data_IF_106233070444
#
_entry.id   IF_106233070444
#
_cell.length_a   1.000
_cell.length_b   1.000
_cell.length_c   1.000
_cell.angle_alpha   90.00
_cell.angle_beta   90.00
_cell.angle_gamma   90.00
#
_symmetry.space_group_name_H-M   'P 1'
#
loop_
_entity.id
_entity.type
_entity.pdbx_description
1 polymer ?
#
# COMPACT_ATOMS: atom_id res chain seq x y z
N UNK A 1 -13.19 -25.51 -15.90
CA UNK A 1 -12.28 -26.58 -15.53
C UNK A 1 -12.72 -27.31 -14.63
N UNK A 2 -12.00 -28.34 -14.75
CA UNK A 2 -11.13 -29.12 -13.31
C UNK A 2 -10.34 -28.68 -12.44
N UNK A 3 -11.08 -29.00 -11.37
CA UNK A 3 -10.25 -28.14 -9.62
C UNK A 3 -8.94 -28.34 -9.88
N UNK A 4 -8.79 -30.21 -10.03
CA UNK A 4 -7.79 -30.18 -9.71
C UNK A 4 -6.96 -29.86 -10.77
N UNK A 5 -7.07 -29.88 -11.91
CA UNK A 5 -5.81 -29.75 -13.11
C UNK A 5 -5.66 -28.32 -13.15
N UNK A 6 -6.84 -27.44 -12.31
CA UNK A 6 -6.21 -25.64 -12.56
C UNK A 6 -5.03 -25.97 -11.24
N UNK A 7 -5.36 -26.59 -10.10
CA UNK A 7 -4.64 -26.05 -8.63
C UNK A 7 -3.49 -26.22 -9.44
N UNK A 8 -3.15 -27.68 -10.37
CA UNK A 8 -2.07 -27.91 -10.09
C UNK A 8 -1.55 -27.12 -11.41
N UNK A 9 -2.04 -26.52 -12.43
CA UNK A 9 -1.22 -25.48 -13.60
C UNK A 9 -0.87 -24.31 -12.28
N UNK A 10 -1.60 -23.66 -11.48
CA UNK A 10 -1.30 -22.49 -10.22
C UNK A 10 -0.11 -22.66 -9.75
N UNK A 11 0.80 -23.92 -8.86
CA UNK A 11 1.13 -24.95 -8.28
C UNK A 11 2.86 -24.66 -9.16
N UNK A 12 2.63 -24.59 -10.52
CA UNK A 12 3.60 -24.23 -11.93
C UNK A 12 4.06 -22.98 -11.39
N UNK A 13 3.54 -21.72 -10.92
CA UNK A 13 3.57 -20.96 -10.69
C UNK A 13 4.89 -20.46 -9.79
N UNK A 14 5.38 -19.51 -9.74
CA UNK A 14 6.58 -19.07 -8.72
C UNK A 14 5.87 -18.88 -7.30
N UNK A 15 4.85 -18.04 -7.69
CA UNK A 15 4.20 -17.42 -6.48
C UNK A 15 3.05 -18.16 -5.70
N UNK A 16 3.07 -19.51 -6.18
CA UNK A 16 1.57 -20.47 -5.79
C UNK A 16 2.45 -21.68 -5.47
N UNK A 17 3.56 -21.73 -5.70
CA UNK A 17 4.37 -23.17 -5.61
C UNK A 17 3.97 -23.92 -4.74
N UNK A 18 4.15 -23.54 -3.11
CA UNK A 18 3.51 -23.59 -1.66
C UNK A 18 1.71 -23.58 -1.60
N UNK A 19 1.20 -23.06 -2.36
CA UNK A 19 -0.04 -22.76 -1.80
C UNK A 19 -1.00 -23.87 -1.86
N UNK A 20 -1.61 -24.16 -0.14
CA UNK A 20 -2.67 -24.88 0.05
C UNK A 20 -3.91 -25.22 -0.60
N UNK A 21 -3.94 -26.48 -0.27
CA UNK A 21 -5.15 -27.24 -1.29
C UNK A 21 -6.49 -26.20 -0.56
N UNK A 22 -6.53 -26.29 0.59
CA UNK A 22 -8.17 -25.62 1.33
C UNK A 22 -7.89 -24.03 1.20
N UNK A 23 -6.90 -23.34 0.85
CA UNK A 23 -7.26 -22.01 0.50
C UNK A 23 -7.29 -21.96 -0.89
N UNK A 24 -7.30 -22.99 -1.45
CA UNK A 24 -7.20 -22.83 -3.00
C UNK A 24 -9.06 -23.32 -3.26
N UNK A 25 -9.45 -24.06 -2.64
CA UNK A 25 -11.11 -24.62 -2.29
C UNK A 25 -11.87 -23.30 -1.73
N UNK A 26 -11.26 -22.75 -0.69
CA UNK A 26 -11.92 -21.74 -0.14
C UNK A 26 -11.99 -20.22 -0.48
N UNK A 27 -10.86 -20.32 -1.98
CA UNK A 27 -11.11 -19.15 -2.94
C UNK A 27 -12.14 -19.23 -3.86
N UNK A 28 -12.03 -20.63 -4.02
CA UNK A 28 -13.01 -21.16 -5.60
C UNK A 28 -14.53 -20.94 -5.14
N UNK A 29 -14.85 -21.62 -3.56
CA UNK A 29 -16.59 -21.15 -2.93
C UNK A 29 -16.37 -19.48 -2.82
N UNK A 30 -15.50 -18.78 -2.49
CA UNK A 30 -15.53 -17.54 -2.15
C UNK A 30 -15.82 -16.63 -3.91
N UNK A 31 -15.19 -17.24 -4.48
CA UNK A 31 -15.49 -16.53 -5.72
C UNK A 31 -16.99 -17.15 -6.49
N UNK A 32 -17.89 -18.36 -5.92
CA UNK A 32 -18.95 -18.73 -6.21
C UNK A 32 -19.92 -18.59 -5.55
N UNK A 33 -19.30 -17.44 -4.67
CA UNK A 33 -20.29 -16.79 -3.45
C UNK A 33 -20.99 -17.84 -2.22
N UNK A 34 -20.23 -19.01 -2.09
CA UNK A 34 -20.57 -19.87 -0.99
C UNK A 34 -19.56 -19.55 -0.02
N UNK A 35 -20.57 -18.52 0.60
CA UNK A 35 -19.66 -17.97 1.92
C UNK A 35 -19.89 -17.85 2.85
N UNK A 36 -20.07 -18.58 4.30
CA UNK A 36 -20.90 -18.21 5.43
C UNK A 36 -21.46 -16.74 5.36
N UNK A 37 -22.53 -16.18 6.29
CA UNK A 37 -22.58 -14.56 6.73
C UNK A 37 -22.19 -13.53 5.77
N UNK A 38 -21.82 -13.80 4.35
CA UNK A 38 -21.68 -12.73 3.84
C UNK A 38 -22.71 -13.11 2.60
N UNK A 39 -23.54 -12.59 1.82
CA UNK A 39 -23.51 -12.61 0.34
C UNK A 39 -22.32 -11.43 -0.49
N UNK A 40 -21.70 -12.83 -0.81
CA UNK A 40 -20.72 -12.42 -2.15
C UNK A 40 -21.14 -12.25 -3.64
N UNK A 41 -20.88 -11.61 -4.27
CA UNK A 41 -21.28 -11.41 -5.88
C UNK A 41 -20.62 -12.18 -6.26
N UNK A 42 -21.17 -13.73 -7.01
CA UNK A 42 -20.28 -14.58 -7.65
C UNK A 42 -19.63 -13.75 -9.01
N UNK A 43 -18.41 -14.41 -9.11
CA UNK A 43 -17.89 -14.30 -10.24
C UNK A 43 -17.48 -15.76 -11.03
N UNK A 44 -17.56 -16.92 -10.65
CA UNK A 44 -18.12 -18.30 -11.10
C UNK A 44 -18.85 -18.68 -10.62
N UNK A 45 -18.97 -19.94 -11.75
CA UNK A 45 -20.09 -21.00 -11.11
C UNK A 45 -18.83 -21.82 -10.47
N UNK A 46 -19.55 -22.50 -9.42
CA UNK A 46 -18.60 -23.42 -8.79
C UNK A 46 -19.57 -24.62 -8.48
N UNK A 47 -19.27 -25.80 -8.56
CA UNK A 47 -19.79 -27.27 -8.29
C UNK A 47 -18.61 -28.09 -7.93
N UNK A 48 -19.07 -28.05 -6.35
CA UNK A 48 -17.85 -28.97 -5.88
C UNK A 48 -18.09 -30.41 -5.95
N UNK A 49 -19.29 -30.96 -6.02
CA UNK A 49 -19.43 -32.08 -6.23
C UNK A 49 -19.68 -32.82 -7.75
N UNK A 50 -19.44 -31.76 -8.93
CA UNK A 50 -19.19 -32.06 -10.29
C UNK A 50 -17.26 -31.29 -10.59
N UNK A 51 -16.85 -31.11 -8.95
CA UNK A 51 -15.38 -31.52 -9.24
C UNK A 51 -14.73 -29.90 -10.18
N UNK A 52 -15.77 -29.03 -10.83
CA UNK A 52 -15.90 -28.13 -11.72
C UNK A 52 -16.27 -26.60 -11.44
N UNK A 53 -15.56 -25.56 -12.20
CA UNK A 53 -15.36 -24.32 -11.96
C UNK A 53 -15.52 -23.70 -13.63
N UNK A 54 -16.58 -22.29 -13.71
CA UNK A 54 -16.05 -21.71 -14.96
C UNK A 54 -16.56 -20.47 -15.00
N UNK A 55 -16.52 -19.20 -15.85
CA UNK A 55 -16.88 -18.21 -15.80
C UNK A 55 -18.53 -18.03 -16.34
N UNK A 56 -18.73 -17.11 -15.40
CA UNK A 56 -20.21 -16.57 -15.33
C UNK A 56 -20.24 -15.23 -16.72
N UNK A 57 -21.16 -15.69 -17.31
CA UNK A 57 -21.59 -14.17 -18.08
C UNK A 57 -21.20 -13.00 -17.58
N UNK A 58 -22.13 -12.74 -16.48
CA UNK A 58 -22.14 -11.15 -15.94
C UNK A 58 -20.71 -10.90 -15.51
N UNK A 59 -19.52 -11.82 -15.18
CA UNK A 59 -18.46 -11.55 -14.95
C UNK A 59 -17.11 -11.03 -15.63
N UNK A 60 -17.82 -11.21 -16.94
CA UNK A 60 -16.82 -10.19 -18.12
C UNK A 60 -16.59 -8.96 -18.06
N UNK A 61 -17.64 -8.08 -17.79
CA UNK A 61 -17.18 -6.78 -17.18
C UNK A 61 -16.33 -6.59 -16.76
N UNK A 62 -16.14 -7.01 -15.21
CA UNK A 62 -15.34 -6.89 -14.25
C UNK A 62 -14.48 -7.69 -14.32
N UNK A 63 -14.13 -8.10 -14.74
CA UNK A 63 -12.73 -9.29 -15.35
C UNK A 63 -11.99 -7.83 -16.32
N UNK A 64 -12.65 -6.86 -17.75
CA UNK A 64 -11.77 -6.29 -18.07
C UNK A 64 -11.91 -4.64 -17.58
N UNK A 65 -12.94 -4.23 -16.92
CA UNK A 65 -12.57 -3.09 -15.84
C UNK A 65 -11.77 -3.15 -15.01
N UNK A 66 -11.06 -4.52 -14.97
CA UNK A 66 -10.29 -5.18 -13.31
C UNK A 66 -8.87 -6.16 -13.29
N UNK A 67 -8.44 -5.59 -15.14
CA UNK A 67 -7.41 -5.97 -15.36
C UNK A 67 -6.07 -5.37 -14.95
N UNK A 68 -5.70 -6.31 -13.86
CA UNK A 68 -3.98 -5.89 -13.56
C UNK A 68 -4.30 -6.16 -12.21
N UNK A 69 -2.89 -5.63 -11.37
CA UNK A 69 -2.39 -5.98 -9.89
C UNK A 69 -2.46 -4.75 -9.40
N UNK A 70 -2.48 -3.36 -10.16
CA UNK A 70 -2.36 -2.32 -9.04
C UNK A 70 -3.29 -1.67 -9.18
N UNK A 71 -3.47 -1.30 -7.36
CA UNK A 71 -5.17 -1.27 -6.89
C UNK A 71 -4.96 0.11 -7.12
N UNK A 72 -6.22 0.89 -7.63
CA UNK A 72 -6.51 2.26 -7.51
C UNK A 72 -6.74 2.85 -6.46
N UNK A 73 -5.71 3.98 -6.69
CA UNK A 73 -5.33 4.69 -5.44
C UNK A 73 -6.25 5.75 -5.59
N UNK A 74 -7.57 6.05 -4.88
CA UNK A 74 -8.37 7.39 -4.40
C UNK A 74 -7.61 8.95 -3.77
N UNK A 75 -7.03 9.72 -4.71
CA UNK A 75 -7.08 11.09 -3.96
C UNK A 75 -8.16 11.78 -3.81
N UNK A 76 -8.41 12.41 -2.59
CA UNK A 76 -8.99 12.91 -1.82
C UNK A 76 -9.38 14.61 -1.86
N UNK A 77 -10.13 15.12 -2.38
CA UNK A 77 -9.49 16.53 -2.36
C UNK A 77 -10.20 17.28 -1.15
N UNK A 78 -8.84 17.85 -0.55
CA UNK A 78 -8.83 19.11 0.73
C UNK A 78 -9.82 19.86 0.43
N UNK A 79 -10.31 20.29 1.49
CA UNK A 79 -10.97 21.75 1.38
C UNK A 79 -11.07 22.19 3.35
N UNK A 80 -11.50 23.84 3.07
CA UNK A 80 -11.56 24.21 4.16
C UNK A 80 -13.43 23.97 4.55
N UNK A 81 -13.66 24.54 5.57
CA UNK A 81 -15.07 24.47 6.34
C UNK A 81 -15.90 25.62 4.81
N UNK A 82 -15.13 26.43 4.34
CA UNK A 82 -15.89 27.30 2.82
C UNK A 82 -16.14 26.56 1.72
N UNK A 83 -15.39 25.62 1.59
CA UNK A 83 -15.58 24.86 0.57
C UNK A 83 -14.47 24.84 -0.64
N UNK A 84 -13.15 25.84 -0.08
CA UNK A 84 -12.11 26.34 -0.99
C UNK A 84 -10.75 25.30 -0.94
N UNK A 85 -10.68 24.93 -2.28
CA UNK A 85 -9.92 23.61 -2.68
C UNK A 85 -8.24 24.10 -1.46
N UNK A 86 -7.90 22.94 -1.52
CA UNK A 86 -6.42 23.07 -0.70
C UNK A 86 -5.57 22.16 -1.07
N UNK A 87 -5.61 20.92 -1.69
CA UNK A 87 -4.99 20.24 -2.44
C UNK A 87 -5.52 18.76 -2.09
N UNK A 88 -4.50 17.93 -2.21
CA UNK A 88 -4.97 15.94 -2.35
C UNK A 88 -4.42 15.83 -1.06
N UNK A 89 -4.65 14.45 -0.68
CA UNK A 89 -4.25 13.56 0.20
C UNK A 89 -4.77 12.02 -0.68
N UNK A 90 -3.79 11.30 -0.12
CA UNK A 90 -4.06 9.96 -0.86
C UNK A 90 -5.30 9.13 -0.04
N UNK A 91 -5.89 8.40 -0.21
CA UNK A 91 -6.79 7.44 0.23
C UNK A 91 -6.20 6.82 2.01
N UNK A 92 -5.28 5.82 1.84
CA UNK A 92 -4.44 5.30 2.82
C UNK A 92 -3.94 6.14 4.05
N UNK A 93 -4.20 8.02 3.22
CA UNK A 93 -3.54 8.53 4.47
C UNK A 93 -4.71 8.94 5.03
N UNK A 94 -6.06 9.17 4.47
CA UNK A 94 -7.10 9.66 4.95
C UNK A 94 -7.74 8.41 5.76
N UNK A 95 -7.58 7.34 5.73
CA UNK A 95 -8.53 6.00 6.17
C UNK A 95 -7.44 6.18 7.39
N UNK A 96 -6.74 7.01 7.57
CA UNK A 96 -5.92 6.65 9.14
C UNK A 96 -5.81 7.94 10.10
N UNK A 97 -7.28 9.17 9.47
CA UNK A 97 -7.33 9.98 10.01
C UNK A 97 -8.16 10.01 11.33
N UNK A 98 -8.39 10.27 12.45
CA UNK A 98 -9.47 10.80 13.12
C UNK A 98 -9.90 11.96 13.68
N UNK A 99 -11.00 12.54 13.75
CA UNK A 99 -11.17 14.27 13.75
C UNK A 99 -10.42 14.42 14.89
N UNK A 100 -9.74 15.44 14.50
CA UNK A 100 -8.99 16.51 15.75
C UNK A 100 -7.56 15.89 15.55
N UNK A 101 -6.97 15.23 14.11
CA UNK A 101 -5.80 14.83 13.95
C UNK A 101 -5.54 16.42 12.95
N UNK A 102 -3.77 16.29 13.28
CA UNK A 102 -3.12 17.78 12.97
C UNK A 102 -2.13 17.51 11.79
N UNK A 103 -2.05 17.73 10.81
CA UNK A 103 -1.22 17.43 9.63
C UNK A 103 -0.55 18.43 8.83
N UNK A 104 0.31 18.68 8.24
CA UNK A 104 1.08 20.08 7.25
C UNK A 104 0.18 19.04 5.87
N UNK A 105 -0.22 20.24 5.36
CA UNK A 105 -0.27 20.59 3.58
C UNK A 105 -0.08 21.92 2.81
N UNK A 106 0.74 22.03 1.73
CA UNK A 106 1.11 22.71 1.21
C UNK A 106 1.92 23.99 2.23
N UNK A 107 2.90 23.47 3.15
CA UNK A 107 3.51 24.11 4.24
C UNK A 107 2.38 24.83 5.41
N UNK A 108 1.43 24.04 5.52
CA UNK A 108 0.29 24.83 6.30
C UNK A 108 -0.20 23.63 6.96
N UNK A 109 -0.72 24.33 8.35
CA UNK A 109 -1.48 23.40 9.70
C UNK A 109 -2.48 23.23 9.32
N UNK A 110 -3.17 22.08 9.09
CA UNK A 110 -4.55 21.79 9.03
C UNK A 110 -5.06 20.63 10.02
N UNK A 111 -6.41 20.71 10.56
CA UNK A 111 -6.65 20.08 11.46
C UNK A 111 -8.55 19.06 10.88
N UNK A 112 -8.10 17.51 10.42
CA UNK A 112 -8.75 17.02 9.66
C UNK A 112 -9.95 16.97 10.50
N UNK A 113 -11.06 17.33 9.83
CA UNK A 113 -12.74 17.31 10.81
C UNK A 113 -13.35 16.24 10.34
N UNK A 114 -13.65 15.83 8.88
CA UNK A 114 -14.33 14.87 8.54
C UNK A 114 -13.80 14.72 7.00
N UNK A 115 -14.28 13.28 6.58
CA UNK A 115 -14.57 12.79 5.10
C UNK A 115 -15.87 12.91 5.09
N UNK A 116 -16.16 13.57 3.30
CA UNK A 116 -17.53 13.41 2.64
C UNK A 116 -17.54 13.25 1.44
N UNK A 117 -17.58 12.01 0.84
CA UNK A 117 -17.40 11.37 -0.17
C UNK A 117 -16.18 11.31 -0.60
N UNK A 118 -15.19 11.98 -1.59
CA UNK A 118 -14.14 12.10 -2.27
C UNK A 118 -13.61 13.34 -1.50
N UNK A 119 -13.98 14.02 -0.03
CA UNK A 119 -13.76 15.14 -0.13
C UNK A 119 -13.18 15.46 1.80
N UNK A 120 -12.03 15.49 1.97
CA UNK A 120 -11.37 16.00 3.41
C UNK A 120 -11.77 17.20 3.74
N UNK A 121 -12.60 17.55 4.91
CA UNK A 121 -12.87 18.37 5.18
C UNK A 121 -11.88 18.79 6.56
N UNK A 122 -10.81 20.08 6.43
CA UNK A 122 -10.44 20.82 7.21
C UNK A 122 -10.30 22.11 7.94
N UNK A 123 -9.90 22.55 9.02
CA UNK A 123 -9.65 23.60 9.37
C UNK A 123 -8.79 24.41 9.58
N UNK A 124 -8.38 25.34 10.24
CA UNK A 124 -6.55 25.75 9.91
C UNK A 124 -6.49 25.80 11.60
N UNK A 125 -5.52 25.21 11.89
CA UNK A 125 -4.50 24.50 12.79
C UNK A 125 -3.23 25.39 12.93
N UNK A 126 -2.95 26.30 12.28
CA UNK A 126 -1.88 27.05 12.41
C UNK A 126 -1.63 27.64 14.03
N UNK A 127 0.06 26.81 14.39
CA UNK A 127 0.46 27.24 15.68
C UNK A 127 -0.27 25.71 16.37
N UNK A 128 -0.51 25.09 16.07
CA UNK A 128 -0.78 23.60 16.46
C UNK A 128 0.22 22.62 15.67
N UNK A 129 1.11 21.62 16.69
CA UNK A 129 1.94 20.49 16.34
C UNK A 129 1.00 19.36 15.72
N UNK A 130 1.75 19.08 14.79
CA UNK A 130 1.36 17.94 14.15
C UNK A 130 1.25 16.51 14.83
N UNK A 131 0.12 15.77 14.94
CA UNK A 131 0.18 14.98 15.92
C UNK A 131 -0.11 14.18 14.26
N UNK A 132 0.16 13.69 13.13
CA UNK A 132 0.35 12.93 11.72
C UNK A 132 1.57 12.96 11.60
N UNK A 133 2.91 12.04 11.31
CA UNK A 133 3.64 12.55 10.51
C UNK A 133 3.47 12.51 9.07
N UNK A 134 4.44 13.82 8.37
CA UNK A 134 4.69 14.06 7.17
C UNK A 134 4.73 12.83 6.12
N UNK A 135 3.55 12.35 5.46
CA UNK A 135 3.43 11.21 4.63
C UNK A 135 5.03 10.88 4.15
N UNK A 136 5.49 9.62 3.78
CA UNK A 136 6.46 9.26 3.51
C UNK A 136 6.01 8.69 2.11
N UNK A 137 6.95 9.02 1.23
CA UNK A 137 6.05 8.38 -0.33
C UNK A 137 5.92 7.02 -0.44
N UNK A 138 5.66 6.61 -1.93
CA UNK A 138 5.33 5.90 -2.42
C UNK A 138 6.06 4.49 -2.86
N UNK A 139 7.39 4.71 -2.57
CA UNK A 139 8.68 3.58 -2.77
C UNK A 139 8.73 2.91 -1.31
N UNK A 140 9.29 1.53 -1.94
CA UNK A 140 9.58 0.62 -0.98
C UNK A 140 10.57 0.85 -0.10
N UNK A 141 9.80 0.49 1.16
CA UNK A 141 10.81 1.08 2.43
C UNK A 141 12.49 0.36 2.11
N UNK A 142 13.34 1.17 3.05
CA UNK A 142 14.74 0.79 2.93
C UNK A 142 14.59 -0.72 3.27
N UNK A 143 15.30 -1.56 2.72
CA UNK A 143 15.42 -2.90 3.00
C UNK A 143 16.24 -2.57 4.41
N UNK A 144 16.34 -3.76 5.33
CA UNK A 144 16.84 -4.22 6.45
C UNK A 144 18.50 -3.91 6.16
N UNK A 145 18.35 -5.01 5.22
CA UNK A 145 20.24 -4.69 4.82
C UNK A 145 20.73 -3.83 4.61
N UNK A 146 19.78 -2.68 4.25
CA UNK A 146 20.95 -1.27 3.71
C UNK A 146 20.45 -0.74 4.76
N UNK A 147 19.57 -1.09 5.44
CA UNK A 147 19.56 -0.58 6.91
C UNK A 147 20.77 0.00 7.55
N UNK A 148 20.90 -1.48 7.83
CA UNK A 148 22.46 -2.19 8.65
C UNK A 148 23.38 -1.77 8.26
N UNK A 149 23.74 -1.72 6.83
CA UNK A 149 24.97 -0.64 5.73
C UNK A 149 25.20 0.66 6.13
N UNK A 150 24.44 1.47 5.71
CA UNK A 150 23.86 2.37 6.05
C UNK A 150 24.63 2.68 7.79
N UNK A 151 24.06 2.32 8.74
CA UNK A 151 24.27 2.46 10.07
C UNK A 151 25.65 2.26 10.14
N UNK A 152 26.29 1.24 9.87
CA UNK A 152 27.47 1.12 10.02
C UNK A 152 28.42 1.88 9.25
N UNK A 153 27.90 2.46 8.34
CA UNK A 153 28.90 3.37 7.63
C UNK A 153 28.93 4.96 8.17
N UNK A 154 27.87 5.31 9.31
CA UNK A 154 27.46 6.32 9.68
C UNK A 154 28.77 6.25 11.11
N UNK A 155 28.35 5.02 11.76
CA UNK A 155 29.35 4.69 13.17
C UNK A 155 30.91 5.22 12.43
N UNK A 156 31.18 4.34 11.22
CA UNK A 156 32.76 4.45 11.19
C UNK A 156 33.00 6.15 10.54
N UNK A 157 31.91 6.68 9.85
CA UNK A 157 32.33 7.91 9.81
C UNK A 157 32.10 8.71 11.00
N UNK A 158 31.50 8.65 11.89
CA UNK A 158 31.39 9.46 12.93
C UNK A 158 32.76 8.89 14.08
N UNK A 159 33.29 7.97 14.31
CA UNK A 159 34.59 7.20 14.71
C UNK A 159 35.67 8.23 14.30
N UNK A 160 35.89 8.45 12.87
CA UNK A 160 37.20 8.46 12.09
C UNK A 160 36.98 10.06 12.51
N UNK A 161 35.74 11.04 12.22
CA UNK A 161 35.89 12.31 12.62
C UNK A 161 36.07 12.10 14.34
N UNK A 162 35.86 11.74 15.08
CA UNK A 162 36.28 11.86 16.78
C UNK A 162 37.51 11.67 16.81
N UNK A 163 38.40 10.86 15.86
CA UNK A 163 40.45 10.51 15.85
C UNK A 163 40.66 11.64 14.78
N UNK A 164 40.07 12.73 14.38
CA UNK A 164 40.52 13.45 13.08
C UNK A 164 41.26 13.04 12.41
N UNK A 165 40.88 12.07 11.85
CA UNK A 165 40.94 11.38 10.33
C UNK A 165 40.97 11.91 9.21
N UNK A 166 41.44 12.20 8.04
CA UNK A 166 40.68 12.77 6.87
C UNK A 166 39.72 11.74 6.48
N UNK A 167 38.70 12.07 6.68
CA UNK A 167 37.30 10.92 6.18
C UNK A 167 36.90 11.49 4.55
N UNK A 168 37.53 12.56 4.23
CA UNK A 168 37.17 12.67 3.18
C UNK A 168 37.77 11.94 1.62
N UNK A 169 39.71 12.07 2.24
CA UNK A 169 40.33 11.40 1.84
C UNK A 169 40.02 9.85 1.58
N UNK A 170 39.47 9.49 2.85
CA UNK A 170 38.77 8.07 3.05
C UNK A 170 37.70 7.79 2.25
N UNK A 171 36.84 8.65 2.36
CA UNK A 171 35.33 8.17 1.57
C UNK A 171 35.39 8.71 -0.07
N UNK A 172 36.89 9.30 -0.40
CA UNK A 172 37.33 9.07 -1.49
C UNK A 172 37.61 7.95 -2.51
N UNK A 173 38.73 7.54 -1.49
CA UNK A 173 39.55 6.08 -2.06
C UNK A 173 37.88 5.00 -1.97
N UNK A 174 37.65 5.18 -0.45
CA UNK A 174 37.24 3.56 -0.19
C UNK A 174 35.61 3.72 -1.04
N UNK A 175 35.21 4.86 -1.38
CA UNK A 175 33.36 5.23 -1.97
C UNK A 175 33.28 5.52 -3.11
N UNK A 176 34.44 5.94 -3.59
CA UNK A 176 34.93 7.35 -5.00
C UNK A 176 33.64 8.00 -4.68
N UNK A 177 34.10 8.63 -3.92
CA UNK A 177 33.55 10.04 -3.92
C UNK A 177 34.16 10.85 -4.69
N UNK A 178 33.51 12.29 -5.68
CA UNK A 178 33.71 12.60 -6.52
C UNK A 178 33.98 14.34 -5.55
N UNK A 179 35.38 14.90 -6.04
CA UNK A 179 35.61 15.95 -5.66
C UNK A 179 34.81 17.01 -5.74
#
# INVERSE_FOLDING_TARGET
WDIEEAYHVLRRSFSYHTLDHEDYINTLRYLGGQVEDQTIYSKIWFDEQDGKFGKKRSSRMIFFMNVGTIPEEADYQVINESGKHLGQLSDRFVERLKPGDVFVLGAKIHMYLSTRRNRVIVKDASGMRPTVPSWTGEMLPRSYDLGILVGKFREEVARRLEKKEDVEFWLMENYRLDE
#
